data_IF_589188140855
#
_entry.id   IF_589188140855
#
_cell.length_a   1.000
_cell.length_b   1.000
_cell.length_c   1.000
_cell.angle_alpha   90.00
_cell.angle_beta   90.00
_cell.angle_gamma   90.00
#
_symmetry.space_group_name_H-M   'P 1'
#
loop_
_entity.id
_entity.type
_entity.pdbx_description
1 polymer ?
#
# COMPACT_ATOMS: atom_id res chain seq x y z
N UNK A 1 8.41 10.63 -13.10
CA UNK A 1 6.84 11.08 -13.18
C UNK A 1 6.04 11.75 -12.44
N UNK A 2 5.62 13.20 -13.04
CA UNK A 2 5.36 14.26 -12.34
C UNK A 2 3.54 14.56 -12.60
N UNK A 3 2.96 14.49 -11.20
CA UNK A 3 1.76 14.48 -11.67
C UNK A 3 1.07 16.10 -10.43
N UNK A 4 0.83 16.94 -11.54
CA UNK A 4 0.57 18.15 -10.78
C UNK A 4 -0.97 18.33 -10.37
N UNK A 5 -1.69 17.29 -10.31
CA UNK A 5 -2.99 17.06 -10.32
C UNK A 5 -3.27 16.41 -9.03
N UNK A 6 -2.09 15.84 -8.47
CA UNK A 6 -2.30 15.43 -7.06
C UNK A 6 -2.08 16.06 -5.79
N UNK A 7 -3.04 16.45 -5.25
CA UNK A 7 -2.29 16.82 -3.71
C UNK A 7 -1.13 16.04 -2.93
N UNK A 8 -0.94 14.96 -2.81
CA UNK A 8 -0.38 14.15 -1.69
C UNK A 8 0.85 13.54 -2.69
N UNK A 9 0.78 13.26 -4.10
CA UNK A 9 2.14 12.93 -4.27
C UNK A 9 2.22 13.72 -5.52
N UNK A 10 2.72 14.52 -5.78
CA UNK A 10 3.35 14.84 -6.69
C UNK A 10 4.35 14.52 -7.61
N UNK A 11 5.59 13.74 -7.52
CA UNK A 11 6.22 13.09 -7.57
C UNK A 11 6.89 11.71 -7.08
N UNK A 12 6.37 10.52 -8.24
CA UNK A 12 6.41 9.69 -8.56
C UNK A 12 8.35 8.70 -9.06
N UNK A 13 9.08 7.79 -8.07
CA UNK A 13 9.87 7.58 -8.52
C UNK A 13 9.50 6.29 -9.10
N UNK A 14 10.21 6.18 -10.39
CA UNK A 14 9.88 4.85 -10.89
C UNK A 14 10.96 4.43 -11.73
N UNK A 15 11.72 2.81 -11.14
CA UNK A 15 12.79 2.83 -11.58
C UNK A 15 12.50 1.73 -12.99
N UNK A 16 13.67 1.64 -13.64
CA UNK A 16 12.90 0.52 -15.03
C UNK A 16 14.06 -0.42 -14.58
N UNK A 17 13.52 -1.48 -13.73
CA UNK A 17 14.33 -2.94 -13.09
C UNK A 17 14.37 -3.67 -14.35
N UNK A 18 13.80 -3.16 -15.76
CA UNK A 18 13.87 -3.95 -17.58
C UNK A 18 14.80 -3.52 -17.97
N UNK A 19 15.95 -2.68 -17.96
CA UNK A 19 16.46 -1.99 -18.22
C UNK A 19 18.09 -2.78 -18.10
N UNK A 20 18.90 -3.03 -18.84
CA UNK A 20 20.14 -3.26 -18.57
C UNK A 20 21.04 -3.04 -20.31
N UNK A 21 22.75 -2.83 -19.38
CA UNK A 21 23.57 -2.56 -20.78
C UNK A 21 23.52 -3.68 -21.28
N UNK A 22 23.99 -3.55 -22.73
CA UNK A 22 24.72 -4.33 -23.17
C UNK A 22 25.04 -5.73 -23.05
N UNK A 23 24.92 -6.75 -23.27
CA UNK A 23 25.25 -8.05 -23.02
C UNK A 23 25.33 -8.05 -21.58
N UNK A 24 23.81 -8.07 -20.73
CA UNK A 24 23.55 -7.87 -19.30
C UNK A 24 22.60 -8.18 -19.50
N UNK A 25 21.82 -9.04 -17.74
CA UNK A 25 20.49 -9.36 -17.86
C UNK A 25 19.82 -8.01 -17.14
N UNK A 26 18.62 -8.03 -17.10
CA UNK A 26 18.00 -6.59 -16.56
C UNK A 26 17.82 -7.16 -14.78
N UNK A 27 17.39 -6.83 -14.14
CA UNK A 27 16.95 -6.51 -13.11
C UNK A 27 16.18 -7.86 -12.50
N UNK A 28 15.16 -7.42 -13.65
CA UNK A 28 13.63 -8.50 -13.20
C UNK A 28 14.09 -9.77 -13.16
N UNK A 29 14.91 -10.36 -14.66
CA UNK A 29 15.01 -11.28 -14.94
C UNK A 29 16.09 -12.02 -14.43
N UNK A 30 16.70 -11.76 -13.62
CA UNK A 30 17.31 -11.92 -12.08
C UNK A 30 16.87 -12.11 -10.82
N UNK A 31 15.90 -11.44 -10.62
CA UNK A 31 14.62 -11.69 -9.34
C UNK A 31 13.44 -12.88 -9.46
N UNK A 32 13.58 -13.31 -8.89
CA UNK A 32 12.56 -14.82 -8.63
C UNK A 32 11.01 -13.67 -8.12
N UNK A 33 10.02 -13.68 -8.95
CA UNK A 33 8.99 -12.37 -8.88
C UNK A 33 8.13 -13.26 -7.89
N UNK A 34 7.93 -14.61 -7.23
CA UNK A 34 7.70 -15.71 -5.77
C UNK A 34 5.88 -15.50 -6.35
N UNK A 35 5.22 -16.01 -5.48
CA UNK A 35 3.66 -16.41 -5.93
C UNK A 35 3.11 -15.35 -5.42
N UNK A 36 1.82 -15.03 -6.33
CA UNK A 36 1.16 -14.18 -5.66
C UNK A 36 0.16 -14.38 -4.38
N UNK A 37 0.34 -13.04 -3.52
CA UNK A 37 -0.12 -13.64 -2.26
C UNK A 37 -1.69 -12.70 -2.20
N UNK A 38 -1.95 -11.55 -3.06
CA UNK A 38 -3.02 -11.08 -3.62
C UNK A 38 -4.27 -11.70 -3.48
N UNK A 39 -5.46 -11.92 -2.34
CA UNK A 39 -6.82 -12.31 -2.47
C UNK A 39 -7.35 -11.58 -4.08
N UNK A 40 -8.16 -12.77 -4.70
CA UNK A 40 -8.55 -12.50 -5.98
C UNK A 40 -9.36 -11.16 -5.85
N UNK A 41 -9.50 -10.17 -7.07
CA UNK A 41 -10.37 -8.72 -7.08
C UNK A 41 -11.24 -9.12 -7.51
N UNK A 42 -11.51 -10.12 -7.76
CA UNK A 42 -13.40 -10.31 -8.21
C UNK A 42 -14.09 -11.12 -7.18
N UNK A 43 -13.26 -11.63 -6.05
CA UNK A 43 -14.30 -12.36 -4.84
C UNK A 43 -14.30 -10.53 -3.91
N UNK A 44 -13.27 -10.02 -3.86
CA UNK A 44 -12.84 -8.56 -3.33
C UNK A 44 -14.22 -7.67 -3.33
N UNK A 45 -14.35 -7.64 -4.75
CA UNK A 45 -15.48 -6.86 -5.43
C UNK A 45 -17.13 -6.99 -5.47
N UNK A 46 -16.97 -8.33 -5.72
CA UNK A 46 -18.34 -9.44 -4.94
C UNK A 46 -18.91 -8.97 -3.91
N UNK A 47 -17.47 -9.39 -3.09
CA UNK A 47 -17.90 -9.22 -1.22
C UNK A 47 -18.44 -7.72 -1.09
N UNK A 48 -17.65 -6.61 -1.61
CA UNK A 48 -17.70 -5.49 -1.09
C UNK A 48 -19.38 -5.48 -1.33
N UNK A 49 -20.03 -5.86 -2.64
CA UNK A 49 -21.38 -5.48 -3.30
C UNK A 49 -22.24 -6.33 -2.27
N UNK A 50 -21.80 -7.05 -1.84
CA UNK A 50 -22.97 -7.79 -0.34
C UNK A 50 -23.43 -6.84 0.62
N UNK A 51 -22.42 -5.88 1.45
CA UNK A 51 -22.90 -5.08 2.00
C UNK A 51 -23.74 -3.88 1.64
N UNK A 52 -24.50 -3.41 2.94
CA UNK A 52 -25.01 -2.44 2.53
C UNK A 52 -24.21 -1.01 2.77
N UNK A 53 -22.94 -1.35 3.67
CA UNK A 53 -22.13 0.01 3.86
C UNK A 53 -21.46 -0.73 3.61
N UNK A 54 -20.39 0.43 2.26
CA UNK A 54 -19.08 -0.17 1.91
C UNK A 54 -18.20 0.87 2.29
N UNK A 55 -16.66 0.59 2.56
CA UNK A 55 -15.98 1.21 2.76
C UNK A 55 -14.84 0.97 2.20
N UNK A 56 -13.61 2.04 1.77
CA UNK A 56 -12.57 1.63 1.45
C UNK A 56 -11.62 2.50 1.72
N UNK A 57 -9.94 2.38 1.70
CA UNK A 57 -8.90 3.37 1.89
C UNK A 57 -7.71 2.82 0.95
N UNK A 58 -6.68 3.81 0.65
CA UNK A 58 -5.89 3.21 0.59
C UNK A 58 -4.00 3.41 1.32
N UNK A 59 -3.18 2.06 1.13
CA UNK A 59 -1.82 2.97 1.92
C UNK A 59 -1.04 3.00 1.44
N UNK A 60 -0.83 4.24 2.81
CA UNK A 60 0.14 5.41 2.19
C UNK A 60 1.84 4.63 1.68
N UNK A 61 2.20 5.33 0.67
CA UNK A 61 3.47 4.95 0.08
C UNK A 61 4.01 3.59 0.63
N UNK A 62 3.37 2.23 0.44
CA UNK A 62 3.21 1.15 1.17
C UNK A 62 4.63 0.71 0.83
N UNK A 63 5.26 0.44 -0.31
CA UNK A 63 6.35 0.12 -0.81
C UNK A 63 7.76 0.57 0.04
N UNK A 64 7.56 1.82 0.10
CA UNK A 64 8.72 2.65 0.78
C UNK A 64 8.61 2.69 2.39
N UNK A 65 7.67 1.96 2.83
CA UNK A 65 7.96 1.71 4.04
C UNK A 65 8.68 0.15 4.27
N UNK A 66 8.89 -0.79 3.45
CA UNK A 66 9.66 -2.15 3.50
C UNK A 66 10.97 -1.91 3.33
N UNK A 67 11.72 -1.61 3.91
CA UNK A 67 13.40 -2.49 3.66
C UNK A 67 13.79 -3.27 3.38
N UNK A 68 15.37 -2.76 2.40
CA UNK A 68 16.20 -3.62 1.72
C UNK A 68 16.93 -4.54 2.52
N UNK A 69 17.00 -5.52 2.78
CA UNK A 69 18.32 -6.28 3.62
C UNK A 69 19.85 -5.22 2.85
N UNK A 70 20.57 -5.55 3.85
CA UNK A 70 22.02 -5.04 3.51
C UNK A 70 22.48 -5.64 2.30
N UNK A 71 22.59 -6.79 2.31
CA UNK A 71 23.17 -7.15 1.57
C UNK A 71 22.52 -7.14 -0.15
N UNK A 72 21.49 -6.85 -0.33
CA UNK A 72 20.48 -7.11 -1.50
C UNK A 72 20.76 -5.54 -2.24
N UNK A 73 20.66 -4.20 -1.23
CA UNK A 73 20.44 -3.03 -1.55
C UNK A 73 21.44 -2.90 -2.60
N UNK A 74 22.79 -3.21 -2.75
CA UNK A 74 23.36 -2.84 -3.70
C UNK A 74 23.24 -3.69 -4.96
N UNK A 75 21.67 -3.91 -5.79
CA UNK A 75 21.36 -4.33 -6.89
C UNK A 75 20.37 -3.21 -6.63
N UNK A 76 19.94 -2.39 -6.06
CA UNK A 76 18.99 -1.10 -5.98
C UNK A 76 19.95 0.23 -6.42
N UNK A 77 21.09 0.34 -6.78
CA UNK A 77 22.14 1.64 -6.98
C UNK A 77 21.59 1.90 -8.72
N UNK A 78 21.19 3.30 -8.15
CA UNK A 78 21.07 4.52 -9.58
C UNK A 78 21.92 5.50 -9.88
N UNK A 79 22.01 6.57 -10.51
CA UNK A 79 22.95 7.47 -11.02
C UNK A 79 21.91 8.31 -10.31
N UNK A 80 22.62 9.58 -10.17
CA UNK A 80 22.14 10.72 -9.28
C UNK A 80 22.91 12.34 -10.30
N UNK A 81 22.08 12.46 -10.94
CA UNK A 81 22.39 14.30 -11.25
C UNK A 81 22.11 14.96 -10.32
N UNK A 82 23.12 15.70 -9.64
CA UNK A 82 22.77 17.07 -8.77
C UNK A 82 22.46 17.89 -9.77
N UNK A 83 21.73 19.19 -9.37
CA UNK A 83 21.19 20.30 -9.83
C UNK A 83 21.93 21.46 -10.12
N UNK A 84 23.52 20.98 -9.81
CA UNK A 84 24.65 22.31 -9.92
C UNK A 84 25.56 21.49 -11.24
N UNK A 85 25.70 22.41 -11.92
CA UNK A 85 26.24 21.78 -13.53
C UNK A 85 27.78 21.18 -12.92
N UNK A 86 28.28 21.75 -11.86
CA UNK A 86 29.89 21.63 -11.64
C UNK A 86 29.90 20.50 -10.78
N UNK A 87 28.97 19.84 -10.51
CA UNK A 87 29.16 18.21 -9.67
C UNK A 87 29.35 17.26 -10.72
N UNK A 88 29.86 16.44 -10.40
CA UNK A 88 29.47 14.92 -10.88
C UNK A 88 28.72 14.15 -10.44
N UNK A 89 28.23 13.26 -11.14
CA UNK A 89 26.82 12.60 -10.89
C UNK A 89 27.77 11.19 -9.51
N UNK A 90 26.08 11.35 -8.44
CA UNK A 90 26.66 10.71 -7.51
C UNK A 90 25.58 9.20 -7.87
N UNK A 91 26.26 7.72 -7.29
CA UNK A 91 26.05 6.81 -7.39
C UNK A 91 25.24 6.28 -5.75
N UNK A 92 23.61 6.26 -5.99
CA UNK A 92 22.88 6.06 -4.92
C UNK A 92 22.33 5.26 -4.78
N UNK A 93 22.23 4.72 -3.72
CA UNK A 93 21.03 3.44 -3.30
C UNK A 93 19.90 3.33 -2.76
N UNK A 94 18.63 2.46 -3.29
CA UNK A 94 17.68 2.36 -2.69
C UNK A 94 17.86 1.76 -0.94
N UNK A 95 17.19 2.17 -0.66
CA UNK A 95 17.08 1.21 1.09
C UNK A 95 15.72 0.99 1.31
N UNK A 96 14.60 0.95 0.34
CA UNK A 96 13.38 0.40 0.30
C UNK A 96 12.96 -0.14 -1.31
N UNK A 97 12.07 -0.70 -0.70
CA UNK A 97 11.26 -1.69 -1.80
C UNK A 97 10.70 -0.41 -2.66
N UNK A 98 10.83 -0.82 -3.99
CA UNK A 98 10.67 0.05 -5.13
C UNK A 98 9.37 -0.28 -6.10
N UNK A 99 9.00 0.59 -6.71
CA UNK A 99 8.08 0.60 -7.53
C UNK A 99 8.91 0.28 -8.83
N UNK A 100 8.27 -1.22 -9.86
CA UNK A 100 9.20 -1.39 -11.30
C UNK A 100 9.85 -2.78 -10.66
N UNK A 101 10.32 -3.55 -9.74
CA UNK A 101 10.55 -4.64 -9.82
C UNK A 101 9.46 -5.59 -9.46
N UNK A 102 9.94 -6.57 -10.38
CA UNK A 102 8.66 -7.60 -10.11
C UNK A 102 8.38 -8.29 -8.92
N UNK A 103 9.43 -8.34 -8.03
CA UNK A 103 8.83 -9.18 -6.67
C UNK A 103 8.22 -8.20 -5.87
N UNK A 104 8.25 -6.85 -5.81
CA UNK A 104 7.88 -5.60 -4.77
C UNK A 104 6.56 -5.61 -4.43
N UNK A 105 5.60 -6.55 -5.54
CA UNK A 105 4.07 -6.51 -4.56
C UNK A 105 4.06 -8.37 -4.09
N UNK A 106 4.93 -9.49 -3.96
CA UNK A 106 4.58 -9.89 -3.15
C UNK A 106 5.52 -9.71 -1.76
N UNK A 107 6.62 -9.13 -2.09
CA UNK A 107 7.02 -8.59 -0.66
C UNK A 107 6.11 -7.62 0.21
N UNK A 108 5.41 -6.75 -0.50
CA UNK A 108 4.27 -6.10 0.12
C UNK A 108 3.20 -6.87 1.05
N UNK A 109 2.52 -7.80 0.23
CA UNK A 109 1.84 -8.34 0.51
C UNK A 109 2.21 -10.05 1.66
N UNK A 110 3.88 -10.55 1.48
CA UNK A 110 4.16 -10.88 2.30
C UNK A 110 4.01 -10.27 3.56
N UNK A 111 4.68 -8.93 3.75
CA UNK A 111 5.25 -8.14 5.10
C UNK A 111 3.74 -8.09 6.10
N UNK A 112 2.55 -7.86 4.68
CA UNK A 112 1.19 -7.16 5.95
C UNK A 112 0.49 -8.71 6.21
N UNK A 113 0.94 -9.57 5.58
CA UNK A 113 0.34 -10.65 5.68
C UNK A 113 0.87 -11.42 7.16
N UNK A 114 2.18 -11.63 7.35
CA UNK A 114 2.89 -11.64 8.15
C UNK A 114 2.50 -10.93 9.58
N UNK A 115 2.61 -9.24 9.13
CA UNK A 115 1.78 -8.83 10.40
C UNK A 115 0.62 -8.94 10.87
N UNK A 116 -0.26 -9.33 9.84
CA UNK A 116 -1.80 -9.25 10.28
C UNK A 116 -1.98 -10.38 10.26
N UNK A 117 -1.17 -11.52 10.74
CA UNK A 117 -1.35 -12.97 11.32
C UNK A 117 -1.07 -13.21 12.81
N UNK A 118 -0.54 -11.77 13.31
CA UNK A 118 -0.40 -11.45 14.43
C UNK A 118 -1.76 -11.68 15.35
N UNK A 119 -2.34 -11.06 14.57
CA UNK A 119 -4.26 -10.47 15.23
C UNK A 119 -4.71 -11.69 14.66
N UNK A 120 -4.58 -13.00 14.30
CA UNK A 120 -5.49 -13.85 14.22
C UNK A 120 -6.28 -14.57 15.27
N UNK A 121 -5.91 -14.22 16.23
CA UNK A 121 -6.47 -14.99 17.37
C UNK A 121 -6.98 -14.14 18.60
N UNK A 122 -6.34 -12.81 18.40
CA UNK A 122 -6.84 -11.38 19.22
C UNK A 122 -8.01 -10.79 18.60
N UNK A 123 -8.18 -10.61 17.01
CA UNK A 123 -8.94 -9.91 16.21
C UNK A 123 -9.11 -10.45 15.36
N UNK A 124 -10.00 -11.46 15.34
CA UNK A 124 -10.27 -12.89 14.60
C UNK A 124 -10.84 -11.75 13.25
N UNK A 125 -12.20 -11.02 13.19
CA UNK A 125 -12.60 -10.00 12.47
C UNK A 125 -12.05 -8.88 11.95
N UNK A 126 -11.03 -8.68 12.29
CA UNK A 126 -9.93 -7.13 11.88
C UNK A 126 -8.85 -8.25 10.63
N UNK A 127 -8.49 -8.97 11.46
CA UNK A 127 -7.70 -10.23 10.71
C UNK A 127 -8.32 -10.52 9.42
N UNK A 128 -9.70 -11.41 9.30
CA UNK A 128 -10.36 -12.15 8.35
C UNK A 128 -10.35 -10.79 6.91
N UNK A 129 -11.49 -10.01 7.47
CA UNK A 129 -11.13 -8.82 6.66
C UNK A 129 -10.11 -8.66 6.10
N UNK A 130 -9.13 -8.01 6.75
CA UNK A 130 -7.82 -7.19 5.82
C UNK A 130 -6.97 -8.84 5.04
N UNK A 131 -7.13 -9.84 6.01
CA UNK A 131 -6.57 -10.74 4.86
C UNK A 131 -7.49 -11.45 3.53
N UNK A 132 -8.68 -11.47 3.66
CA UNK A 132 -9.18 -11.56 2.44
C UNK A 132 -10.02 -10.29 1.19
N UNK A 133 -9.63 -8.73 2.21
CA UNK A 133 -10.41 -7.67 1.16
C UNK A 133 -9.41 -6.70 0.86
N UNK A 134 -7.86 -6.99 1.29
CA UNK A 134 -6.55 -6.00 0.77
C UNK A 134 -5.92 -6.29 -0.46
N UNK A 135 -6.13 -5.67 -1.26
CA UNK A 135 -5.23 -6.06 -2.91
C UNK A 135 -4.50 -5.10 -3.01
N UNK A 136 -3.21 -5.32 -2.80
CA UNK A 136 -1.85 -4.48 -2.44
C UNK A 136 -2.23 -3.32 -1.77
N UNK A 137 -2.81 -2.24 -2.48
CA UNK A 137 -2.58 -1.60 -1.12
C UNK A 137 -3.81 -0.79 -1.04
N UNK A 138 -4.76 -1.25 -2.00
CA UNK A 138 -6.28 -0.77 -1.37
C UNK A 138 -7.31 -1.49 -0.88
N UNK A 139 -7.48 -1.16 0.41
CA UNK A 139 -9.05 -1.82 1.21
C UNK A 139 -10.05 -1.46 0.80
N UNK A 140 -11.18 -2.62 0.21
CA UNK A 140 -12.35 -2.39 0.15
C UNK A 140 -13.25 -3.57 0.80
N UNK A 141 -13.64 -3.21 1.87
CA UNK A 141 -14.85 -3.97 2.55
C UNK A 141 -15.77 -3.29 3.13
N UNK A 142 -17.27 -4.27 3.60
CA UNK A 142 -18.05 -3.52 4.16
C UNK A 142 -19.08 -3.87 5.74
N UNK A 143 -20.00 -3.96 5.66
CA UNK A 143 -20.70 -4.50 6.95
C UNK A 143 -22.05 -4.07 6.99
N UNK A 144 -23.40 -4.85 7.64
CA UNK A 144 -24.43 -4.43 7.05
C UNK A 144 -25.01 -3.86 8.26
N UNK A 145 -24.39 -2.51 9.45
CA UNK A 145 -24.32 -1.66 10.15
C UNK A 145 -23.31 -1.09 10.43
N UNK A 146 -23.44 -0.09 11.07
CA UNK A 146 -22.36 1.13 11.18
C UNK A 146 -21.81 0.80 12.26
N UNK A 147 -22.36 0.45 13.50
CA UNK A 147 -21.37 -0.22 14.75
C UNK A 147 -20.22 -1.47 14.13
N UNK A 148 -20.72 -2.05 13.65
CA UNK A 148 -19.22 -3.26 12.83
C UNK A 148 -18.58 -2.35 11.76
N UNK A 149 -19.32 -1.52 10.67
CA UNK A 149 -18.26 -0.77 9.95
C UNK A 149 -17.18 0.23 10.25
N UNK A 150 -17.72 0.58 11.85
CA UNK A 150 -17.03 1.78 12.21
C UNK A 150 -15.98 0.85 13.10
N UNK A 151 -16.26 -0.56 13.57
CA UNK A 151 -15.25 -0.94 14.46
C UNK A 151 -14.28 -1.98 13.28
N UNK A 152 -14.68 -2.54 12.46
CA UNK A 152 -13.89 -2.85 11.32
C UNK A 152 -12.51 -1.68 10.54
N UNK A 153 -13.52 -0.82 10.35
CA UNK A 153 -12.58 0.35 9.57
C UNK A 153 -11.79 0.71 10.81
N UNK A 154 -12.06 0.28 12.39
CA UNK A 154 -10.93 1.02 12.86
C UNK A 154 -9.98 0.44 13.53
N UNK A 155 -10.65 -1.14 13.60
CA UNK A 155 -8.87 -2.22 13.16
C UNK A 155 -8.23 -2.29 12.43
N UNK A 156 -8.93 -1.93 11.43
CA UNK A 156 -7.57 -2.02 9.88
C UNK A 156 -6.52 -1.02 10.50
N UNK A 157 -7.22 0.72 10.23
CA UNK A 157 -6.42 1.71 10.38
C UNK A 157 -5.17 1.08 12.03
N UNK A 158 -5.67 0.88 13.05
CA UNK A 158 -4.99 0.22 14.19
C UNK A 158 -3.99 -0.61 13.64
N UNK A 159 -4.25 -2.20 13.16
CA UNK A 159 -3.59 -2.88 13.27
C UNK A 159 -2.35 -2.68 11.84
N UNK A 160 -3.03 -1.92 10.83
CA UNK A 160 -2.08 -1.60 9.64
C UNK A 160 -0.76 -0.61 10.39
N UNK A 161 -1.65 0.79 11.48
CA UNK A 161 -0.44 1.24 11.91
C UNK A 161 0.40 1.27 12.83
N UNK A 162 0.53 0.02 13.69
CA UNK A 162 1.22 -1.12 14.48
C UNK A 162 2.71 -1.43 13.48
N UNK A 163 2.36 -1.58 12.47
CA UNK A 163 3.76 -1.58 11.16
C UNK A 163 3.86 -1.05 10.78
N UNK A 164 3.12 0.31 11.26
CA UNK A 164 3.92 1.85 10.42
C UNK A 164 3.22 1.90 8.95
N UNK A 165 2.20 1.29 8.57
CA UNK A 165 1.36 1.51 7.40
C UNK A 165 0.32 2.23 8.11
N UNK A 166 0.47 3.38 7.30
CA UNK A 166 -0.60 4.52 7.06
C UNK A 166 -1.84 4.44 6.17
N UNK A 167 -2.96 3.66 6.70
CA UNK A 167 -4.15 3.43 6.09
C UNK A 167 -4.84 4.95 5.61
N UNK A 168 -5.30 5.32 4.93
CA UNK A 168 -5.95 6.66 4.41
C UNK A 168 -6.78 6.88 3.17
N UNK A 169 -7.25 7.90 3.19
CA UNK A 169 -8.46 8.61 2.63
C UNK A 169 -9.72 7.46 2.42
N UNK A 170 -10.20 7.46 3.56
CA UNK A 170 -11.29 6.60 4.24
C UNK A 170 -12.59 7.33 3.52
N UNK A 171 -13.23 6.61 2.69
CA UNK A 171 -14.61 6.66 2.11
C UNK A 171 -15.43 5.46 2.00
N UNK A 172 -16.90 6.04 2.07
CA UNK A 172 -17.93 4.79 2.12
C UNK A 172 -18.98 5.48 1.64
N UNK A 173 -19.67 4.67 1.60
CA UNK A 173 -21.02 5.16 0.74
C UNK A 173 -22.58 5.77 2.19
N UNK A 174 -21.81 5.92 3.17
CA UNK A 174 -22.82 6.13 4.72
C UNK A 174 -22.07 7.42 5.24
N UNK A 175 -22.72 8.47 4.88
CA UNK A 175 -22.64 10.00 5.54
C UNK A 175 -22.66 9.75 7.43
N UNK A 176 -23.39 8.68 7.80
CA UNK A 176 -23.33 8.55 9.10
C UNK A 176 -21.78 7.70 9.64
N UNK A 177 -21.31 6.80 8.95
CA UNK A 177 -19.88 6.09 9.13
C UNK A 177 -19.06 7.02 8.95
N UNK A 178 -19.13 7.94 7.94
CA UNK A 178 -18.16 9.05 7.80
C UNK A 178 -17.99 10.63 9.01
N UNK A 179 -19.35 10.93 9.65
CA UNK A 179 -19.16 11.68 10.66
C UNK A 179 -18.54 10.57 12.26
N UNK A 180 -18.83 9.40 12.10
CA UNK A 180 -18.36 8.77 13.26
C UNK A 180 -16.67 8.59 13.18
N UNK A 181 -16.01 8.62 11.88
CA UNK A 181 -14.51 8.85 11.48
C UNK A 181 -14.20 10.09 12.15
N UNK A 182 -14.69 10.80 11.27
CA UNK A 182 -14.71 12.59 11.76
C UNK A 182 -14.30 12.62 13.63
N UNK A 183 -15.51 12.42 13.61
CA UNK A 183 -15.36 12.32 15.73
C UNK A 183 -14.20 11.66 16.02
N UNK A 184 -14.10 10.60 15.85
CA UNK A 184 -13.17 9.93 16.42
C UNK A 184 -11.32 10.12 15.77
N UNK A 185 -11.18 10.69 14.97
CA UNK A 185 -9.74 11.83 14.37
C UNK A 185 -9.49 10.49 13.27
N UNK A 186 -10.07 9.95 12.76
CA UNK A 186 -9.64 8.59 11.59
C UNK A 186 -9.49 9.36 10.24
N UNK A 187 -10.73 10.23 10.06
CA UNK A 187 -10.17 10.79 8.39
C UNK A 187 -10.29 12.12 9.19
N UNK A 188 -9.92 13.26 7.88
CA UNK A 188 -10.38 14.79 7.72
C UNK A 188 -11.78 15.14 7.22
N UNK A 189 -12.42 15.95 7.86
CA UNK A 189 -13.79 16.50 7.06
C UNK A 189 -13.78 16.39 5.59
N UNK A 190 -12.92 16.93 4.59
CA UNK A 190 -12.83 17.20 3.12
C UNK A 190 -12.60 16.32 2.54
N UNK A 191 -12.82 14.96 2.79
CA UNK A 191 -12.65 13.66 2.49
C UNK A 191 -13.55 13.01 1.35
N UNK A 192 -15.46 13.68 1.60
CA UNK A 192 -16.28 13.14 1.50
C UNK A 192 -16.82 13.63 0.11
N UNK A 193 -16.69 14.94 0.33
CA UNK A 193 -17.32 15.65 -0.98
C UNK A 193 -16.25 15.86 -2.27
N UNK A 194 -15.20 14.62 -2.58
CA UNK A 194 -14.40 14.49 -3.76
C UNK A 194 -15.00 13.41 -4.76
N UNK A 195 -16.20 13.64 -5.25
CA UNK A 195 -16.55 13.09 -6.41
C UNK A 195 -15.49 13.00 -7.76
#
# INVERSE_FOLDING_TARGET
MVRKDKLSTQVRMVFNCCSSAKGNLPLNDCLDQAPNLNPNVLDIILGFRNFKIGFCGDIEKAFVMIGIAEDDKKYLTFLWYPDDDNEDFKIMQMNRVVFGCNCSLFLLSAMIKYHIGKYSETNKSGFEMLNGSLYAVDLCYGADDVESAFNLSSDALSSLSDASFNLRKLHTNLKQLHDLWIQNGLCEENSFDKK
#
